data_IF_892469901538
#
_entry.id   IF_892469901538
#
_cell.length_a   1.000
_cell.length_b   1.000
_cell.length_c   1.000
_cell.angle_alpha   90.00
_cell.angle_beta   90.00
_cell.angle_gamma   90.00
#
_symmetry.space_group_name_H-M   'P 1'
#
loop_
_entity.id
_entity.type
_entity.pdbx_description
1 polymer ?
#
# COMPACT_ATOMS: atom_id res chain seq x y z
N UNK A 1 -70.30 14.60 -12.44
CA UNK A 1 -71.33 13.85 -11.09
C UNK A 1 -70.69 13.54 -10.37
N UNK A 2 -70.90 13.66 -9.34
CA UNK A 2 -70.39 13.52 -8.07
C UNK A 2 -69.50 13.74 -7.56
N UNK A 3 -68.47 14.76 -6.72
CA UNK A 3 -68.11 15.32 -5.54
C UNK A 3 -69.18 15.27 -4.21
N UNK A 4 -68.99 15.04 -3.02
CA UNK A 4 -68.23 15.62 -1.89
C UNK A 4 -68.03 14.80 -0.43
N UNK A 5 -67.18 15.91 -0.17
CA UNK A 5 -67.26 16.21 1.53
C UNK A 5 -65.99 15.18 2.25
N UNK A 6 -65.11 16.36 3.15
CA UNK A 6 -65.04 17.14 3.94
C UNK A 6 -65.00 16.57 5.30
N UNK A 7 -64.12 16.29 6.52
CA UNK A 7 -64.28 16.46 7.53
C UNK A 7 -62.86 16.90 8.29
N UNK A 8 -63.30 18.14 8.86
CA UNK A 8 -61.69 18.76 9.61
C UNK A 8 -62.67 18.20 11.34
N UNK A 9 -61.43 18.35 12.33
CA UNK A 9 -61.55 18.69 13.69
C UNK A 9 -60.57 18.45 14.18
N UNK A 10 -60.35 20.09 14.57
CA UNK A 10 -59.69 20.28 15.48
C UNK A 10 -59.82 19.60 17.30
N UNK A 11 -58.79 19.74 17.64
CA UNK A 11 -58.45 20.10 19.24
C UNK A 11 -57.12 19.82 20.26
N UNK A 12 -56.78 21.65 20.65
CA UNK A 12 -55.88 21.49 21.35
C UNK A 12 -55.98 20.97 22.90
N UNK A 13 -54.70 20.77 23.57
CA UNK A 13 -54.47 20.86 25.14
C UNK A 13 -52.52 21.63 25.27
N UNK A 14 -52.78 21.93 25.64
CA UNK A 14 -51.06 22.71 26.43
C UNK A 14 -51.31 22.29 28.05
N UNK A 15 -50.74 21.66 28.66
CA UNK A 15 -50.72 21.99 29.95
C UNK A 15 -49.38 22.10 30.49
N UNK A 16 -49.04 23.15 31.38
CA UNK A 16 -48.10 24.06 31.98
C UNK A 16 -47.64 22.92 33.40
N UNK A 17 -46.52 22.52 33.63
CA UNK A 17 -46.06 22.29 34.84
C UNK A 17 -44.96 22.00 35.35
N UNK A 18 -44.92 23.36 35.99
CA UNK A 18 -43.27 24.19 36.64
C UNK A 18 -43.19 22.98 38.03
N UNK A 19 -41.96 22.64 38.35
CA UNK A 19 -41.49 22.31 39.18
C UNK A 19 -39.93 22.34 39.64
N UNK A 20 -39.82 23.42 40.75
CA UNK A 20 -39.08 23.74 41.17
C UNK A 20 -37.45 23.00 41.55
N UNK A 21 -36.14 24.23 41.62
CA UNK A 21 -35.11 23.88 41.76
C UNK A 21 -34.71 22.81 43.46
N UNK A 22 -33.85 21.93 43.40
CA UNK A 22 -32.81 21.93 44.33
C UNK A 22 -31.52 21.58 43.90
N UNK A 23 -30.19 22.60 44.51
CA UNK A 23 -28.79 22.37 43.88
C UNK A 23 -28.17 21.80 44.82
N UNK A 24 -27.65 20.43 43.95
CA UNK A 24 -26.63 20.06 45.03
C UNK A 24 -25.40 20.04 44.48
N UNK A 25 -24.04 20.34 44.99
CA UNK A 25 -23.01 20.58 43.83
C UNK A 25 -22.05 19.24 43.19
N UNK A 26 -22.39 19.03 41.64
CA UNK A 26 -21.35 17.74 41.35
C UNK A 26 -19.88 18.04 41.04
N UNK A 27 -18.95 17.47 42.04
CA UNK A 27 -17.91 17.14 41.73
C UNK A 27 -17.30 17.20 40.00
N UNK A 28 -16.16 18.09 39.70
CA UNK A 28 -15.45 18.62 38.06
C UNK A 28 -14.50 16.97 38.47
N UNK A 29 -14.82 15.96 37.81
CA UNK A 29 -14.31 15.33 37.27
C UNK A 29 -13.24 15.96 35.63
N UNK A 30 -12.37 16.13 35.32
CA UNK A 30 -11.36 16.54 34.41
C UNK A 30 -12.09 15.28 33.23
N UNK A 31 -12.62 15.94 32.06
CA UNK A 31 -12.80 15.20 31.06
C UNK A 31 -12.42 15.46 29.80
N UNK A 32 -11.46 14.17 29.95
CA UNK A 32 -10.63 13.43 28.81
C UNK A 32 -11.35 13.91 27.68
N UNK A 33 -10.48 14.60 26.62
CA UNK A 33 -11.56 15.22 25.41
C UNK A 33 -11.74 13.83 24.47
N UNK A 34 -12.65 13.79 23.85
CA UNK A 34 -12.94 12.12 22.95
C UNK A 34 -11.62 12.27 21.72
N UNK A 35 -10.76 10.71 21.99
CA UNK A 35 -10.07 10.35 21.08
C UNK A 35 -10.91 10.68 19.67
N UNK A 36 -10.44 11.24 19.11
CA UNK A 36 -11.25 11.68 17.45
C UNK A 36 -11.10 10.44 16.75
N UNK A 37 -12.55 9.96 16.61
CA UNK A 37 -12.95 9.20 15.58
C UNK A 37 -12.35 8.68 14.49
N UNK A 38 -11.51 7.79 14.53
CA UNK A 38 -10.66 7.58 12.85
C UNK A 38 -11.99 7.43 11.88
N UNK A 39 -12.25 7.89 11.47
CA UNK A 39 -13.19 7.87 9.51
C UNK A 39 -12.07 6.78 9.17
N UNK A 40 -12.69 5.35 8.52
CA UNK A 40 -12.18 4.44 7.81
C UNK A 40 -11.78 5.28 6.30
N UNK A 41 -10.64 5.47 6.29
CA UNK A 41 -9.50 5.80 5.32
C UNK A 41 -8.76 4.57 5.15
N UNK A 42 -8.80 3.77 4.31
CA UNK A 42 -7.77 2.62 4.22
C UNK A 42 -6.32 2.64 4.40
N UNK A 43 -6.16 3.38 4.44
CA UNK A 43 -4.27 3.81 5.01
C UNK A 43 -4.43 4.96 5.45
N UNK A 44 -3.12 5.03 6.42
CA UNK A 44 -2.86 5.43 7.80
C UNK A 44 -1.57 6.20 7.40
N UNK A 45 -1.77 8.07 7.44
CA UNK A 45 -0.56 8.52 7.18
C UNK A 45 0.65 7.41 7.79
N UNK A 46 1.46 7.47 6.95
CA UNK A 46 2.98 7.01 6.90
C UNK A 46 4.18 7.82 7.23
N UNK A 47 5.07 7.67 8.40
CA UNK A 47 5.86 8.59 8.59
C UNK A 47 7.60 8.27 7.53
N UNK A 48 8.44 9.10 7.02
CA UNK A 48 9.20 8.92 6.94
C UNK A 48 10.02 7.85 7.47
N UNK A 49 10.91 7.13 6.92
CA UNK A 49 11.69 6.19 7.83
C UNK A 49 12.35 6.79 8.85
N UNK A 50 13.13 8.15 8.68
CA UNK A 50 13.96 8.49 9.51
C UNK A 50 13.25 9.07 11.13
N UNK A 51 11.90 9.40 10.82
CA UNK A 51 11.27 10.05 11.79
C UNK A 51 11.03 8.31 12.98
N UNK A 52 10.29 7.69 11.72
CA UNK A 52 10.64 6.35 12.71
C UNK A 52 11.47 5.54 13.30
N UNK A 53 13.14 5.34 12.96
CA UNK A 53 13.96 5.45 13.41
C UNK A 53 14.19 6.40 14.59
N UNK A 54 13.84 7.69 14.99
CA UNK A 54 13.88 8.18 16.38
C UNK A 54 12.99 7.78 17.49
N UNK A 55 11.93 7.47 16.46
CA UNK A 55 11.26 6.91 17.83
C UNK A 55 10.44 5.84 17.80
N UNK A 56 11.58 4.80 17.36
CA UNK A 56 11.20 3.15 17.58
C UNK A 56 9.75 2.35 18.61
N UNK A 57 10.01 2.68 19.84
CA UNK A 57 9.06 2.53 20.90
C UNK A 57 7.57 2.67 20.63
N UNK A 58 7.54 3.69 19.74
CA UNK A 58 5.73 4.50 19.67
C UNK A 58 5.31 3.61 18.76
N UNK A 59 6.30 2.89 17.19
CA UNK A 59 5.83 1.97 16.42
C UNK A 59 5.88 0.78 16.47
N UNK A 60 7.00 -0.19 17.48
CA UNK A 60 6.94 -0.89 17.83
C UNK A 60 6.99 -1.35 19.15
N UNK A 61 5.77 -0.95 20.05
CA UNK A 61 5.17 -1.21 21.19
C UNK A 61 5.52 -2.51 21.29
N UNK A 62 5.26 -3.35 20.87
CA UNK A 62 5.05 -4.70 21.41
C UNK A 62 6.78 -5.60 21.92
N UNK A 63 7.34 -4.76 21.51
CA UNK A 63 8.91 -5.42 21.16
C UNK A 63 9.82 -4.41 22.32
N UNK A 64 10.50 -5.70 23.12
CA UNK A 64 11.89 -5.38 23.43
C UNK A 64 13.07 -5.06 23.08
N UNK A 65 13.06 -3.57 22.26
CA UNK A 65 13.96 -3.28 21.11
C UNK A 65 15.55 -3.15 21.83
N UNK A 66 15.85 -3.65 22.55
CA UNK A 66 17.32 -3.35 23.40
C UNK A 66 17.33 -4.92 23.73
N UNK A 67 16.92 -6.10 23.89
CA UNK A 67 16.76 -7.34 23.91
C UNK A 67 18.03 -7.83 22.91
N UNK A 68 19.22 -8.21 22.94
CA UNK A 68 20.13 -9.08 22.20
C UNK A 68 19.48 -10.17 21.26
N UNK A 69 18.85 -10.24 19.61
CA UNK A 69 17.90 -11.21 19.23
C UNK A 69 18.82 -11.53 17.99
N UNK A 70 19.76 -10.76 17.57
CA UNK A 70 19.95 -11.17 15.95
C UNK A 70 21.95 -11.57 16.19
N UNK A 71 22.41 -12.58 15.57
CA UNK A 71 23.46 -12.61 15.74
C UNK A 71 24.73 -11.89 14.70
N UNK A 72 25.74 -11.24 15.30
CA UNK A 72 26.20 -10.57 14.76
C UNK A 72 26.98 -11.14 13.37
N UNK A 73 26.93 -10.87 12.29
CA UNK A 73 27.21 -11.05 11.00
C UNK A 73 28.99 -10.30 11.10
N UNK A 74 30.03 -11.38 11.08
CA UNK A 74 31.32 -10.74 10.60
C UNK A 74 31.32 -10.40 8.97
N UNK A 75 31.68 -9.29 9.34
CA UNK A 75 31.84 -8.47 7.81
C UNK A 75 32.18 -9.33 6.63
N UNK A 76 31.53 -9.32 5.67
CA UNK A 76 32.07 -9.80 3.97
C UNK A 76 32.92 -8.25 3.88
N UNK A 77 34.10 -8.58 4.07
CA UNK A 77 35.48 -7.26 3.24
C UNK A 77 35.12 -8.14 1.35
N UNK A 78 34.67 -6.92 0.95
CA UNK A 78 34.26 -6.64 -0.65
C UNK A 78 35.20 -7.11 -1.06
N UNK A 79 35.04 -7.93 -2.16
CA UNK A 79 36.27 -8.55 -3.03
C UNK A 79 37.06 -7.09 -3.77
N UNK A 80 38.10 -7.35 -3.00
CA UNK A 80 38.83 -5.97 -4.19
C UNK A 80 39.81 -7.28 -4.91
N UNK A 81 40.37 -7.01 -5.82
CA UNK A 81 41.08 -7.48 -6.68
C UNK A 81 42.22 -7.69 -6.38
N UNK A 82 42.59 -8.77 -5.92
CA UNK A 82 44.34 -8.75 -5.86
C UNK A 82 45.09 -9.82 -6.64
N UNK A 83 46.06 -8.55 -6.81
CA UNK A 83 47.72 -9.00 -7.66
C UNK A 83 47.74 -10.20 -7.16
N UNK A 84 48.73 -10.74 -8.25
CA UNK A 84 50.07 -11.98 -7.08
C UNK A 84 51.24 -11.84 -6.79
N UNK A 85 50.91 -11.75 -5.37
CA UNK A 85 52.06 -11.90 -4.76
C UNK A 85 52.75 -12.90 -4.04
N UNK A 86 54.03 -13.36 -4.33
CA UNK A 86 55.32 -13.87 -3.69
C UNK A 86 55.64 -14.38 -2.22
N UNK A 87 55.13 -16.10 -2.34
CA UNK A 87 55.31 -16.38 -1.03
C UNK A 87 56.55 -16.65 -0.12
N UNK A 88 56.18 -15.90 0.97
CA UNK A 88 57.17 -15.75 2.24
C UNK A 88 57.00 -16.88 3.79
N UNK A 89 58.52 -17.64 4.36
CA UNK A 89 57.62 -18.57 4.82
C UNK A 89 57.39 -18.29 6.37
N UNK A 90 56.71 -19.65 6.99
CA UNK A 90 55.85 -19.73 8.34
C UNK A 90 56.40 -19.10 9.28
N UNK A 91 56.00 -18.20 9.79
CA UNK A 91 56.05 -17.37 11.16
C UNK A 91 54.69 -18.30 12.20
N UNK A 92 55.35 -18.64 13.10
CA UNK A 92 54.08 -19.16 14.45
C UNK A 92 52.80 -18.12 14.82
N UNK A 93 52.05 -18.75 14.37
CA UNK A 93 50.31 -18.02 14.56
C UNK A 93 50.29 -17.60 16.15
N UNK A 94 50.14 -16.68 16.81
CA UNK A 94 49.47 -16.28 18.18
C UNK A 94 48.38 -17.44 18.17
N UNK A 95 48.37 -17.36 19.45
CA UNK A 95 46.62 -18.37 19.93
C UNK A 95 45.21 -17.55 19.31
N UNK A 96 44.35 -18.00 18.28
CA UNK A 96 42.82 -18.02 18.04
C UNK A 96 42.24 -17.52 19.19
N UNK A 97 42.27 -15.92 19.31
CA UNK A 97 41.17 -15.43 20.41
C UNK A 97 39.79 -15.97 19.52
N UNK A 98 39.27 -16.65 20.52
CA UNK A 98 37.78 -16.96 20.40
C UNK A 98 37.20 -15.57 20.59
N UNK A 99 36.77 -15.23 19.01
CA UNK A 99 35.60 -14.49 19.21
C UNK A 99 34.17 -14.58 19.28
N UNK A 100 34.11 -13.92 20.51
CA UNK A 100 32.74 -14.63 20.89
C UNK A 100 31.71 -13.38 19.99
N UNK A 101 30.95 -14.47 19.02
CA UNK A 101 29.92 -13.81 18.54
C UNK A 101 29.11 -13.25 19.48
N UNK A 102 29.01 -11.95 19.32
CA UNK A 102 27.69 -10.78 20.05
C UNK A 102 26.81 -10.92 19.23
N UNK A 103 25.77 -10.69 20.12
CA UNK A 103 24.30 -10.73 19.54
C UNK A 103 24.08 -9.30 19.84
N UNK A 104 23.62 -8.34 18.56
CA UNK A 104 23.04 -7.02 18.71
C UNK A 104 21.30 -7.50 19.17
N UNK A 105 20.81 -6.08 19.57
CA UNK A 105 19.83 -5.91 19.63
C UNK A 105 19.28 -5.18 18.24
N UNK A 106 18.14 -4.99 18.24
CA UNK A 106 16.95 -4.42 17.38
C UNK A 106 17.31 -2.82 16.86
N UNK A 107 17.47 -2.43 18.44
CA UNK A 107 17.99 -0.53 18.65
C UNK A 107 19.27 -0.55 17.52
N UNK A 108 20.55 -0.98 18.01
CA UNK A 108 21.56 -1.26 16.96
C UNK A 108 21.80 -1.40 15.60
N UNK A 109 20.70 -2.66 15.13
CA UNK A 109 20.74 -2.59 13.88
C UNK A 109 20.29 -1.37 12.97
N UNK A 110 19.34 -1.18 13.53
CA UNK A 110 18.05 0.30 13.18
C UNK A 110 19.12 1.10 13.14
N UNK A 111 20.17 1.52 14.12
CA UNK A 111 20.83 2.95 13.86
C UNK A 111 21.86 2.51 13.07
N UNK A 112 22.53 1.49 12.83
CA UNK A 112 23.53 1.07 11.68
C UNK A 112 22.84 1.55 10.34
N UNK A 113 21.50 0.61 10.21
CA UNK A 113 20.88 1.17 9.17
C UNK A 113 20.62 2.46 8.71
N UNK A 114 20.22 3.34 10.04
CA UNK A 114 20.03 4.70 9.58
C UNK A 114 21.27 5.77 9.50
N UNK A 115 22.28 5.36 9.92
CA UNK A 115 23.68 5.94 9.08
C UNK A 115 24.15 5.43 8.03
N UNK A 116 23.02 4.20 7.58
CA UNK A 116 23.87 3.88 6.00
C UNK A 116 23.04 4.83 5.64
N UNK A 117 21.95 4.94 6.00
CA UNK A 117 20.80 6.30 4.85
C UNK A 117 21.13 7.35 4.78
N UNK A 118 21.45 7.70 6.05
CA UNK A 118 22.12 9.69 6.48
C UNK A 118 23.39 9.80 5.33
N UNK A 119 24.11 8.77 5.45
CA UNK A 119 25.74 8.39 4.56
C UNK A 119 25.35 8.97 2.93
N UNK A 120 24.52 7.63 2.38
CA UNK A 120 24.00 8.14 0.94
C UNK A 120 23.06 9.06 0.67
N UNK A 121 22.03 9.91 1.31
CA UNK A 121 21.52 11.07 1.42
C UNK A 121 22.27 12.41 1.32
N UNK A 122 23.53 12.07 2.24
CA UNK A 122 24.66 13.34 1.69
C UNK A 122 25.42 13.19 0.88
N UNK A 123 25.70 12.04 0.23
CA UNK A 123 26.49 11.87 -1.13
C UNK A 123 25.44 12.16 -2.29
N UNK A 124 24.39 11.78 -2.64
CA UNK A 124 23.64 12.37 -3.65
C UNK A 124 22.19 12.10 -3.33
N UNK A 125 21.21 13.26 -2.93
CA UNK A 125 20.32 13.48 -2.43
C UNK A 125 19.18 13.59 -3.81
N UNK A 126 19.53 13.58 -5.03
CA UNK A 126 19.01 13.26 -6.39
C UNK A 126 18.37 11.59 -6.64
N UNK A 127 19.10 11.09 -6.47
CA UNK A 127 19.51 9.58 -6.75
C UNK A 127 19.27 8.74 -5.79
N UNK A 128 18.66 9.39 -4.32
CA UNK A 128 18.77 8.66 -3.15
C UNK A 128 17.53 7.56 -2.87
N UNK A 129 16.25 8.24 -3.40
CA UNK A 129 15.16 6.93 -3.87
C UNK A 129 15.45 5.59 -4.60
N UNK A 130 16.26 5.87 -5.51
CA UNK A 130 16.77 4.94 -6.61
C UNK A 130 17.84 3.97 -5.65
N UNK A 131 18.98 4.41 -4.90
CA UNK A 131 20.05 4.27 -4.26
C UNK A 131 19.48 2.90 -3.28
N UNK A 132 18.63 3.52 -2.72
CA UNK A 132 17.72 2.87 -1.55
C UNK A 132 17.46 1.15 -2.54
N UNK A 133 16.21 1.84 -3.26
CA UNK A 133 15.57 0.84 -3.74
C UNK A 133 16.52 -0.44 -4.08
N UNK A 134 17.49 0.14 -4.71
CA UNK A 134 18.37 -0.85 -5.54
C UNK A 134 19.41 -2.02 -4.31
N UNK A 135 19.12 -1.25 -3.07
CA UNK A 135 20.28 -2.03 -2.20
C UNK A 135 19.01 -2.86 -1.30
N UNK A 136 17.94 -2.44 -1.58
CA UNK A 136 16.23 -2.96 -0.66
C UNK A 136 16.79 -4.56 -0.97
N UNK A 137 16.49 -4.82 0.65
CA UNK A 137 17.02 -6.81 0.87
C UNK A 137 16.27 -7.67 0.30
N UNK A 138 15.84 -8.49 -1.07
CA UNK A 138 15.68 -9.20 -1.50
C UNK A 138 15.10 -10.73 -0.73
N UNK A 139 13.92 -11.17 0.17
CA UNK A 139 13.92 -12.38 0.94
C UNK A 139 13.36 -12.92 0.30
N UNK A 140 13.55 -13.61 -0.99
CA UNK A 140 13.01 -14.61 -1.67
C UNK A 140 13.75 -15.75 -1.39
N UNK A 141 13.16 -17.05 -1.29
CA UNK A 141 13.90 -18.26 -1.12
C UNK A 141 14.80 -18.19 0.35
N UNK A 142 14.87 -17.06 1.16
CA UNK A 142 14.92 -17.16 2.69
C UNK A 142 14.14 -17.73 3.94
N UNK A 143 14.80 -18.28 4.70
CA UNK A 143 13.80 -18.27 5.83
C UNK A 143 13.49 -17.16 6.59
N UNK A 144 12.43 -16.71 7.11
CA UNK A 144 11.75 -15.53 7.57
C UNK A 144 11.20 -16.18 9.28
N UNK A 145 11.07 -15.22 9.48
CA UNK A 145 11.35 -15.38 11.10
C UNK A 145 10.91 -14.12 11.71
N UNK A 146 9.47 -14.44 12.04
CA UNK A 146 8.59 -13.21 13.22
C UNK A 146 9.43 -13.44 14.52
N UNK A 147 10.15 -12.52 15.14
CA UNK A 147 10.18 -12.13 16.75
C UNK A 147 9.20 -11.69 17.20
N UNK A 148 8.43 -12.73 18.04
CA UNK A 148 7.34 -12.48 19.00
C UNK A 148 7.77 -12.21 20.30
N UNK A 149 7.34 -11.53 21.31
CA UNK A 149 7.43 -11.08 22.65
C UNK A 149 7.38 -12.36 23.19
N UNK A 150 6.82 -13.65 22.70
CA UNK A 150 6.63 -15.18 23.67
C UNK A 150 8.07 -15.87 22.82
N UNK A 151 8.44 -15.75 22.26
CA UNK A 151 9.82 -16.37 21.17
C UNK A 151 10.65 -15.65 22.20
N UNK A 152 10.80 -14.32 22.94
CA UNK A 152 11.78 -13.81 23.30
C UNK A 152 12.10 -14.33 24.61
N UNK A 153 11.00 -14.25 25.19
CA UNK A 153 10.60 -15.09 26.15
C UNK A 153 11.19 -16.59 26.81
N UNK A 154 10.89 -17.89 25.94
CA UNK A 154 11.56 -19.10 25.28
C UNK A 154 13.15 -19.37 25.26
N UNK A 155 13.89 -18.18 24.87
CA UNK A 155 15.77 -18.80 24.44
C UNK A 155 16.12 -18.05 25.34
N UNK A 156 16.12 -18.20 26.97
CA UNK A 156 16.87 -17.68 27.64
C UNK A 156 17.36 -19.24 28.65
N UNK A 157 17.41 -20.18 27.75
CA UNK A 157 17.17 -21.80 28.53
C UNK A 157 18.24 -22.69 27.80
N UNK A 158 18.20 -22.86 26.40
CA UNK A 158 19.03 -23.77 25.95
C UNK A 158 19.53 -23.37 24.47
N UNK A 159 20.60 -24.04 24.41
CA UNK A 159 21.38 -23.90 22.96
C UNK A 159 20.34 -25.21 22.39
N UNK A 160 19.55 -24.72 21.01
CA UNK A 160 19.01 -25.78 20.04
C UNK A 160 20.25 -26.38 19.01
N UNK A 161 20.38 -27.72 18.84
CA UNK A 161 21.42 -27.74 17.90
C UNK A 161 20.74 -27.51 16.18
N UNK A 162 21.72 -26.46 15.65
CA UNK A 162 21.58 -26.40 14.27
C UNK A 162 21.59 -27.56 13.42
N UNK A 163 20.56 -27.66 13.06
CA UNK A 163 20.57 -28.47 11.25
C UNK A 163 21.64 -27.49 10.42
N UNK A 164 22.61 -28.12 9.71
CA UNK A 164 23.12 -27.30 8.82
C UNK A 164 22.11 -27.46 7.66
N UNK A 165 21.07 -26.46 7.32
CA UNK A 165 20.31 -25.68 5.96
C UNK A 165 21.13 -24.71 5.74
N UNK A 166 21.74 -24.48 4.43
CA UNK A 166 22.30 -23.82 3.70
C UNK A 166 21.41 -22.65 3.15
N UNK A 167 20.59 -21.61 4.46
CA UNK A 167 19.39 -20.54 3.57
C UNK A 167 19.85 -19.49 4.69
N UNK A 168 19.83 -18.48 4.22
CA UNK A 168 19.83 -17.27 4.94
C UNK A 168 18.71 -17.00 5.59
N UNK A 169 18.88 -16.50 7.29
CA UNK A 169 17.83 -16.59 8.06
C UNK A 169 17.22 -15.07 7.94
N UNK A 170 15.94 -14.77 7.68
CA UNK A 170 15.74 -12.99 8.42
C UNK A 170 14.74 -13.10 9.63
N UNK A 171 15.02 -12.21 10.44
CA UNK A 171 14.12 -11.91 11.58
C UNK A 171 13.67 -10.74 10.96
N UNK A 172 12.23 -10.72 11.55
CA UNK A 172 11.58 -8.96 11.52
C UNK A 172 10.29 -9.06 12.58
N UNK A 173 10.31 -7.51 13.02
CA UNK A 173 9.83 -7.06 13.81
C UNK A 173 8.24 -6.95 13.32
N UNK A 174 6.89 -6.77 13.87
CA UNK A 174 5.96 -6.29 13.31
C UNK A 174 5.46 -5.39 14.08
N UNK A 175 5.08 -3.93 13.39
CA UNK A 175 4.82 -2.51 13.98
C UNK A 175 3.58 -2.25 13.75
N UNK A 176 3.18 -0.73 14.13
CA UNK A 176 1.76 -0.47 13.84
C UNK A 176 1.04 -1.46 12.64
N UNK A 177 -1.08 -0.55 12.64
CA UNK A 177 -1.10 -1.20 11.51
C UNK A 177 -1.06 0.02 10.66
N UNK A 178 -0.43 0.17 9.32
CA UNK A 178 -0.73 1.38 8.35
C UNK A 178 -1.36 1.12 7.11
N UNK A 179 -2.34 0.20 7.44
CA UNK A 179 -3.57 0.02 6.22
C UNK A 179 -4.24 -1.38 6.49
N UNK A 180 -5.48 -0.97 5.71
CA UNK A 180 -6.53 -2.03 5.63
C UNK A 180 -6.57 -2.14 4.08
N UNK A 181 -6.30 -3.87 3.46
CA UNK A 181 -6.54 -3.93 1.68
C UNK A 181 -8.09 -4.52 2.18
N UNK A 182 -8.44 -5.04 1.18
CA UNK A 182 -9.17 -5.65 0.66
C UNK A 182 -9.57 -7.35 1.34
N UNK A 183 -8.02 -7.79 1.28
CA UNK A 183 -7.97 -9.56 1.43
C UNK A 183 -7.42 -9.18 2.84
N UNK A 184 -6.35 -7.97 3.10
CA UNK A 184 -5.87 -8.60 4.78
C UNK A 184 -5.59 -7.17 5.15
N UNK A 185 -4.59 -6.75 6.48
CA UNK A 185 -4.06 -5.60 7.03
C UNK A 185 -2.54 -5.57 6.61
N UNK A 186 -2.11 -4.35 6.97
CA UNK A 186 -0.84 -3.91 6.43
C UNK A 186 -0.46 -3.59 7.23
N UNK A 187 0.92 -3.50 7.89
CA UNK A 187 1.89 -3.32 9.13
C UNK A 187 3.16 -3.05 8.50
N UNK A 188 3.13 -1.51 9.00
CA UNK A 188 4.62 -1.25 9.68
C UNK A 188 5.73 -2.52 9.99
N UNK A 189 6.85 -2.74 9.75
CA UNK A 189 7.54 -3.90 10.16
C UNK A 189 8.93 -3.21 9.81
N UNK A 190 9.99 -4.23 10.77
CA UNK A 190 11.22 -4.03 10.71
C UNK A 190 11.98 -4.86 10.21
N UNK A 191 13.06 -5.43 9.21
CA UNK A 191 13.57 -6.27 8.97
C UNK A 191 14.78 -5.83 10.19
N UNK A 192 14.59 -6.80 11.34
CA UNK A 192 15.58 -7.05 12.52
C UNK A 192 16.88 -7.70 12.09
N UNK A 193 17.40 -8.20 10.75
CA UNK A 193 18.77 -8.65 10.37
C UNK A 193 19.18 -7.43 10.06
N UNK A 194 18.44 -6.67 9.21
CA UNK A 194 19.09 -5.29 8.14
C UNK A 194 19.24 -4.46 8.82
N UNK A 195 18.58 -3.66 9.51
CA UNK A 195 17.52 -2.24 9.83
C UNK A 195 16.47 -1.85 8.79
N UNK A 196 16.26 -2.41 7.53
CA UNK A 196 15.30 -1.99 6.84
C UNK A 196 13.88 -1.67 7.51
N UNK A 197 13.05 -0.86 6.95
CA UNK A 197 12.15 -0.47 7.55
C UNK A 197 11.03 -1.00 5.49
N UNK A 198 10.23 -1.88 6.08
CA UNK A 198 9.20 -2.75 5.05
C UNK A 198 7.68 -2.66 5.58
N UNK A 199 6.78 -2.95 4.74
CA UNK A 199 5.80 -3.16 4.93
C UNK A 199 5.05 -4.59 4.91
N UNK A 200 4.61 -5.29 5.92
CA UNK A 200 4.07 -6.37 5.66
C UNK A 200 2.36 -6.70 5.45
N UNK A 201 2.26 -7.12 4.22
CA UNK A 201 0.43 -7.38 4.03
C UNK A 201 0.05 -8.84 4.48
N UNK A 202 -0.73 -9.40 6.13
CA UNK A 202 -0.72 -10.47 6.14
C UNK A 202 -2.13 -10.86 6.09
N UNK A 203 -2.57 -11.85 5.51
CA UNK A 203 -3.71 -12.67 5.06
C UNK A 203 -4.16 -13.76 6.10
N UNK A 204 -4.92 -14.07 7.03
CA UNK A 204 -5.23 -14.91 7.91
C UNK A 204 -5.41 -16.48 7.26
N UNK A 205 -4.92 -17.53 7.23
CA UNK A 205 -5.29 -18.83 6.80
C UNK A 205 -6.19 -19.51 7.37
N UNK A 206 -6.53 -20.03 6.65
CA UNK A 206 -8.10 -20.97 7.44
C UNK A 206 -7.57 -21.85 8.40
N UNK A 207 -8.45 -21.71 9.69
CA UNK A 207 -7.77 -22.08 10.53
C UNK A 207 -8.52 -23.67 11.05
N UNK A 208 -9.63 -23.61 11.17
CA UNK A 208 -11.20 -24.80 10.58
C UNK A 208 -11.82 -25.34 9.96
N UNK A 209 -12.27 -26.42 10.08
CA UNK A 209 -12.62 -27.07 9.10
C UNK A 209 -13.85 -26.37 8.56
N UNK A 210 -14.49 -25.35 9.28
CA UNK A 210 -15.35 -24.82 8.47
C UNK A 210 -14.97 -24.23 7.44
N UNK A 211 -13.65 -23.12 7.74
CA UNK A 211 -12.98 -22.30 7.07
C UNK A 211 -12.48 -22.59 5.63
N UNK A 212 -11.68 -24.11 6.16
CA UNK A 212 -10.92 -24.73 5.03
C UNK A 212 -12.30 -25.54 4.11
N UNK A 213 -13.72 -25.32 4.11
CA UNK A 213 -14.24 -25.81 3.64
C UNK A 213 -15.21 -24.31 3.18
N UNK A 214 -14.55 -23.19 3.68
CA UNK A 214 -14.69 -21.80 2.44
C UNK A 214 -13.65 -21.60 1.39
N UNK A 215 -14.45 -22.44 0.63
CA UNK A 215 -13.65 -22.21 -0.83
C UNK A 215 -13.50 -20.73 -1.05
N UNK A 216 -13.72 -19.99 -0.87
CA UNK A 216 -13.29 -18.53 -1.34
C UNK A 216 -12.12 -17.72 0.04
N UNK A 217 -12.21 -18.00 0.93
CA UNK A 217 -10.55 -18.21 2.16
C UNK A 217 -9.17 -18.92 1.32
N UNK A 218 -9.82 -20.17 0.49
CA UNK A 218 -8.84 -20.60 0.08
C UNK A 218 -8.37 -20.29 -0.90
N UNK A 219 -9.12 -19.83 -1.79
CA UNK A 219 -8.89 -19.31 -3.50
C UNK A 219 -8.18 -17.82 -3.14
N UNK A 220 -8.36 -17.25 -1.87
CA UNK A 220 -7.55 -15.90 -1.93
C UNK A 220 -6.45 -16.34 -2.14
N UNK A 221 -6.12 -17.05 -0.73
CA UNK A 221 -4.74 -17.17 -0.40
C UNK A 221 -4.27 -17.69 -1.27
N UNK A 222 -4.21 -18.91 -2.51
CA UNK A 222 -3.66 -19.38 -3.54
C UNK A 222 -3.57 -18.35 -4.58
N UNK A 223 -4.60 -17.28 -4.31
CA UNK A 223 -4.39 -16.12 -5.95
C UNK A 223 -3.24 -15.45 -5.24
N UNK A 224 -3.17 -15.14 -3.72
CA UNK A 224 -2.15 -14.15 -3.18
C UNK A 224 -1.02 -15.08 -3.39
N UNK A 225 -0.60 -16.36 -3.36
CA UNK A 225 0.58 -16.69 -3.59
C UNK A 225 0.98 -16.89 -4.68
N UNK A 226 0.20 -17.10 -6.10
CA UNK A 226 0.61 -17.08 -7.11
C UNK A 226 0.99 -15.97 -7.96
N UNK A 227 0.12 -14.63 -6.98
CA UNK A 227 0.61 -12.99 -7.42
C UNK A 227 2.36 -12.76 -7.28
N UNK A 228 2.44 -13.31 -5.86
CA UNK A 228 3.63 -13.03 -5.23
C UNK A 228 4.84 -13.79 -6.08
N UNK A 229 4.43 -15.00 -6.70
CA UNK A 229 5.53 -15.45 -7.60
C UNK A 229 5.66 -14.81 -8.70
N UNK A 230 3.94 -13.96 -9.73
CA UNK A 230 4.37 -13.19 -10.43
C UNK A 230 5.10 -11.74 -10.12
N UNK A 231 4.67 -11.53 -9.69
CA UNK A 231 5.59 -10.11 -9.19
C UNK A 231 6.65 -10.11 -8.29
N UNK A 232 7.18 -11.22 -7.95
CA UNK A 232 8.77 -11.54 -7.11
C UNK A 232 9.99 -10.32 -8.06
N UNK A 233 10.28 -10.67 -9.58
CA UNK A 233 11.18 -10.04 -10.46
C UNK A 233 11.06 -8.54 -10.78
N UNK A 234 9.59 -7.92 -10.44
CA UNK A 234 9.41 -6.88 -10.71
C UNK A 234 10.16 -5.53 -10.24
N UNK A 235 10.90 -4.88 -11.13
CA UNK A 235 11.40 -3.31 -10.48
C UNK A 235 11.42 -1.68 -11.42
N UNK A 236 10.73 -1.39 -11.13
CA UNK A 236 10.27 -0.24 -11.65
C UNK A 236 9.72 1.03 -10.69
N UNK A 237 10.58 2.09 -10.72
CA UNK A 237 10.48 3.22 -9.67
C UNK A 237 9.34 3.91 -9.22
N UNK A 238 8.23 3.15 -10.10
CA UNK A 238 6.51 4.12 -9.96
C UNK A 238 5.79 2.84 -9.17
N UNK A 239 6.35 1.73 -9.24
CA UNK A 239 5.94 0.49 -9.05
C UNK A 239 6.15 0.02 -7.59
N UNK A 240 5.68 -0.73 -6.29
CA UNK A 240 5.83 -0.68 -4.78
C UNK A 240 6.08 -2.27 -5.53
N UNK A 241 7.78 -2.53 -5.29
CA UNK A 241 8.49 -3.59 -4.68
C UNK A 241 8.02 -5.01 -3.87
N UNK A 242 7.93 -6.12 -4.74
CA UNK A 242 7.68 -7.19 -3.63
C UNK A 242 8.77 -7.30 -3.56
N UNK A 243 9.19 -7.91 -2.04
CA UNK A 243 10.59 -8.31 -1.19
C UNK A 243 10.40 -9.74 -1.08
N UNK A 244 9.56 -10.50 -0.77
CA UNK A 244 9.47 -11.91 0.02
C UNK A 244 7.77 -12.37 -0.23
N UNK A 245 7.83 -13.55 0.18
CA UNK A 245 6.64 -14.07 1.48
C UNK A 245 6.60 -14.96 2.40
N UNK A 246 6.01 -14.82 3.45
CA UNK A 246 6.28 -16.57 4.20
C UNK A 246 5.08 -16.85 4.46
N UNK A 247 4.63 -17.79 4.70
CA UNK A 247 3.48 -18.69 4.68
C UNK A 247 3.74 -19.28 6.06
N UNK A 248 2.67 -19.05 7.20
CA UNK A 248 2.71 -19.89 8.56
C UNK A 248 1.23 -20.23 8.78
N UNK A 249 1.24 -21.23 9.45
CA UNK A 249 0.31 -22.18 10.10
C UNK A 249 -1.32 -20.53 10.30
N UNK A 250 -0.86 -19.47 10.65
CA UNK A 250 -2.03 -18.37 10.85
C UNK A 250 -1.80 -18.01 10.03
N UNK A 251 -1.32 -16.86 9.25
CA UNK A 251 -1.25 -16.08 7.81
C UNK A 251 -0.28 -16.01 7.39
N UNK A 252 -0.56 -15.94 5.72
CA UNK A 252 0.20 -15.46 4.67
C UNK A 252 0.66 -14.05 4.80
N UNK A 253 2.32 -13.90 4.84
CA UNK A 253 2.75 -12.52 5.06
C UNK A 253 3.70 -12.33 3.57
N UNK A 254 3.26 -11.46 3.26
CA UNK A 254 3.99 -10.54 1.97
C UNK A 254 4.43 -9.57 2.48
N UNK A 255 6.05 -9.47 2.19
CA UNK A 255 7.04 -8.44 2.10
C UNK A 255 7.25 -7.62 1.01
N UNK A 256 6.61 -6.21 1.71
CA UNK A 256 6.57 -5.38 0.58
C UNK A 256 7.73 -3.41 1.12
N UNK A 257 8.10 -3.14 -0.41
CA UNK A 257 8.86 -2.25 0.11
C UNK A 257 8.03 -1.08 0.68
N UNK A 258 8.97 -0.31 1.96
CA UNK A 258 7.88 0.71 2.74
C UNK A 258 7.83 2.09 1.86
N UNK A 259 6.79 2.35 1.46
CA UNK A 259 6.92 3.96 0.99
C UNK A 259 6.06 4.51 1.86
N UNK A 260 6.29 5.34 2.21
CA UNK A 260 6.23 6.89 3.50
C UNK A 260 5.36 7.67 2.59
N UNK A 261 4.19 8.53 3.13
CA UNK A 261 3.30 9.50 2.69
C UNK A 261 2.02 8.74 2.97
N UNK A 262 1.41 8.82 1.90
CA UNK A 262 -0.16 8.31 1.69
C UNK A 262 -0.48 8.28 -0.09
N UNK A 263 -1.53 7.58 0.42
CA UNK A 263 -2.36 7.46 -1.41
C UNK A 263 -2.66 8.67 -2.25
N UNK A 264 -3.34 8.69 -3.35
CA UNK A 264 -3.59 9.62 -4.08
C UNK A 264 -4.89 10.03 -3.16
N UNK A 265 -5.76 8.82 -2.90
CA UNK A 265 -7.15 9.03 -2.22
C UNK A 265 -6.90 9.45 -0.55
N UNK A 266 -6.18 9.24 -0.04
CA UNK A 266 -5.98 9.80 1.18
C UNK A 266 -5.58 11.42 1.24
N UNK A 267 -4.93 11.56 0.22
CA UNK A 267 -4.16 13.12 -0.16
C UNK A 267 -4.93 13.78 -0.54
N UNK A 268 -6.37 13.22 -1.70
CA UNK A 268 -7.29 14.30 -1.80
C UNK A 268 -8.75 14.25 -1.02
N UNK A 269 -8.54 13.72 -0.02
CA UNK A 269 -9.36 13.41 1.11
C UNK A 269 -8.90 14.91 2.01
N UNK A 270 -7.47 14.84 1.69
CA UNK A 270 -7.10 15.97 3.06
C UNK A 270 -6.94 17.22 2.48
N UNK A 271 -6.60 17.24 1.19
CA UNK A 271 -5.99 18.45 0.41
C UNK A 271 -6.88 19.09 -0.29
N UNK A 272 -7.86 18.20 -1.30
CA UNK A 272 -8.86 18.49 -2.15
C UNK A 272 -8.70 18.16 -3.28
N UNK A 273 -8.76 18.67 -4.17
CA UNK A 273 -8.85 18.68 -5.44
C UNK A 273 -7.01 18.78 -5.72
N UNK A 274 -6.38 18.55 -6.71
CA UNK A 274 -5.05 18.83 -7.14
C UNK A 274 -4.63 19.88 -8.09
N UNK A 275 -3.83 20.73 -7.85
CA UNK A 275 -3.23 21.54 -9.05
C UNK A 275 -2.88 20.66 -10.60
N UNK A 276 -3.10 21.11 -11.76
CA UNK A 276 -2.95 20.87 -12.68
C UNK A 276 -1.59 20.14 -13.04
N UNK A 277 -0.36 20.78 -12.51
CA UNK A 277 0.81 20.34 -12.49
C UNK A 277 1.03 18.59 -12.12
N UNK A 278 0.70 18.78 -10.70
CA UNK A 278 0.30 17.67 -9.70
C UNK A 278 0.21 16.33 -10.22
N UNK A 279 -1.22 16.66 -11.23
CA UNK A 279 -2.19 15.95 -11.78
C UNK A 279 -1.51 15.23 -13.10
N UNK A 280 -0.58 16.26 -13.73
CA UNK A 280 0.41 16.25 -14.88
C UNK A 280 1.66 15.11 -14.46
N UNK A 281 2.05 15.33 -13.15
CA UNK A 281 3.54 14.86 -12.75
C UNK A 281 2.90 13.48 -12.54
N UNK A 282 1.86 13.28 -11.38
CA UNK A 282 1.54 12.00 -11.22
C UNK A 282 0.47 10.87 -12.31
N UNK A 283 0.14 11.50 -13.15
CA UNK A 283 -0.46 11.05 -14.33
C UNK A 283 0.75 10.22 -15.05
N UNK A 284 1.25 11.12 -15.34
CA UNK A 284 2.87 10.78 -16.04
C UNK A 284 3.86 9.53 -15.57
N UNK A 285 3.80 9.37 -14.21
CA UNK A 285 4.20 8.33 -12.78
C UNK A 285 3.29 7.45 -13.25
N UNK A 286 2.06 7.23 -13.03
CA UNK A 286 1.09 6.32 -13.29
C UNK A 286 1.33 5.44 -14.58
N UNK A 287 1.49 6.39 -15.50
CA UNK A 287 1.30 5.62 -17.04
C UNK A 287 2.61 4.94 -17.31
N UNK A 288 3.97 5.42 -16.86
CA UNK A 288 5.15 4.66 -16.73
C UNK A 288 4.92 3.55 -15.88
N UNK A 289 4.56 3.91 -15.05
CA UNK A 289 4.30 2.16 -14.11
C UNK A 289 3.61 1.40 -14.74
N UNK A 290 2.31 1.63 -15.34
CA UNK A 290 1.19 1.26 -16.11
C UNK A 290 2.29 0.26 -17.22
N UNK A 291 2.99 0.97 -17.96
CA UNK A 291 3.63 0.94 -19.50
C UNK A 291 4.63 -0.21 -18.82
N UNK A 292 5.39 -0.68 -18.11
CA UNK A 292 6.21 -1.22 -17.36
C UNK A 292 5.60 -2.65 -17.20
N UNK A 293 4.03 -2.58 -16.91
CA UNK A 293 3.51 -3.68 -16.14
C UNK A 293 2.87 -4.27 -17.34
N UNK A 294 2.28 -3.84 -18.03
CA UNK A 294 2.16 -3.82 -19.56
C UNK A 294 2.53 -4.94 -20.45
N UNK A 295 3.81 -4.22 -20.33
CA UNK A 295 5.22 -5.02 -21.32
C UNK A 295 5.77 -6.07 -20.53
N UNK A 296 5.36 -6.47 -19.32
CA UNK A 296 5.70 -7.84 -18.48
C UNK A 296 4.29 -8.43 -18.91
N UNK A 297 3.27 -8.42 -19.33
CA UNK A 297 1.94 -9.09 -19.32
C UNK A 297 0.97 -8.91 -18.45
N UNK A 298 1.18 -7.79 -17.28
CA UNK A 298 0.62 -7.91 -15.93
C UNK A 298 -0.50 -6.54 -16.44
N UNK A 299 -2.02 -6.91 -16.17
CA UNK A 299 -2.72 -6.07 -16.01
C UNK A 299 -2.91 -5.63 -14.71
N UNK A 300 -3.04 -4.54 -14.13
CA UNK A 300 -3.35 -4.31 -12.74
C UNK A 300 -4.78 -4.30 -12.37
N UNK A 301 -6.07 -4.54 -13.06
CA UNK A 301 -7.21 -5.02 -13.10
C UNK A 301 -8.48 -4.00 -11.54
N UNK A 302 -7.25 -3.48 -10.99
CA UNK A 302 -7.72 -2.43 -9.12
C UNK A 302 -7.54 -1.25 -9.27
N UNK A 303 -6.65 -0.81 -10.78
CA UNK A 303 -6.51 0.59 -10.25
C UNK A 303 -7.35 1.46 -9.70
N UNK A 304 -6.76 2.66 -8.73
CA UNK A 304 -7.99 3.60 -8.41
C UNK A 304 -6.96 4.50 -7.06
N UNK A 305 -7.30 5.51 -7.19
CA UNK A 305 -6.04 6.49 -6.08
C UNK A 305 -5.74 5.96 -4.72
N UNK A 306 -6.61 4.99 -4.18
CA UNK A 306 -5.83 4.28 -2.93
C UNK A 306 -5.13 3.55 -3.28
N UNK A 307 -4.57 2.95 -4.39
CA UNK A 307 -4.18 2.53 -4.53
C UNK A 307 -2.40 2.58 -5.00
N UNK A 308 -2.84 3.73 -5.21
CA UNK A 308 -1.74 4.99 -6.08
C UNK A 308 -1.06 5.81 -4.58
N UNK A 309 0.24 4.40 -4.06
CA UNK A 309 1.35 5.77 -3.12
C UNK A 309 1.68 6.60 -3.66
N UNK A 310 1.89 8.13 -2.99
CA UNK A 310 3.04 9.30 -3.01
C UNK A 310 3.58 9.45 -1.44
N UNK A 311 5.13 9.34 -2.00
CA UNK A 311 6.14 10.06 -1.42
C UNK A 311 6.11 11.45 -1.40
N UNK A 312 6.57 11.95 0.00
CA UNK A 312 6.82 13.26 0.33
C UNK A 312 7.43 13.88 -0.45
N UNK A 313 8.33 13.29 -1.79
CA UNK A 313 8.91 13.64 -2.73
C UNK A 313 8.28 14.18 -3.96
N UNK A 314 6.93 13.54 -3.76
CA UNK A 314 6.10 13.77 -5.14
C UNK A 314 6.61 12.09 -6.19
N UNK A 315 6.80 11.65 -5.04
CA UNK A 315 6.97 9.97 -6.37
C UNK A 315 5.66 9.55 -6.41
N UNK A 316 5.11 8.58 -6.85
CA UNK A 316 3.86 7.84 -6.84
C UNK A 316 4.64 6.32 -7.60
N UNK A 317 4.29 5.73 -6.45
CA UNK A 317 4.01 3.93 -7.01
C UNK A 317 2.69 3.44 -6.71
N UNK A 318 2.86 2.63 -7.57
CA UNK A 318 1.19 1.71 -7.88
C UNK A 318 1.43 0.45 -6.74
N UNK A 319 0.19 0.18 -6.13
CA UNK A 319 0.02 -0.95 -5.28
C UNK A 319 -1.01 -2.06 -5.16
N UNK A 320 -1.14 -2.52 -4.50
CA UNK A 320 -2.13 -3.52 -4.58
C UNK A 320 -3.08 -4.38 -6.18
N UNK A 321 -1.93 -4.89 -6.63
CA UNK A 321 -1.90 -5.64 -7.97
C UNK A 321 -3.44 -6.36 -7.98
N UNK A 322 -4.06 -6.70 -8.69
CA UNK A 322 -5.50 -7.34 -8.81
C UNK A 322 -5.65 -8.27 -9.03
N UNK A 323 -5.50 -9.45 -7.64
CA UNK A 323 -5.82 -10.69 -7.00
C UNK A 323 -7.22 -10.83 -7.64
N UNK A 324 -8.58 -9.44 -7.75
CA UNK A 324 -9.64 -9.45 -8.23
C UNK A 324 -9.58 -10.68 -9.15
N UNK A 325 -9.56 -10.67 -10.27
CA UNK A 325 -9.64 -11.88 -11.07
C UNK A 325 -10.06 -13.23 -10.77
N UNK A 326 -8.66 -14.20 -10.15
CA UNK A 326 -9.01 -15.22 -9.97
C UNK A 326 -9.89 -16.03 -8.76
N UNK A 327 -10.26 -14.89 -8.10
CA UNK A 327 -11.14 -14.62 -6.95
C UNK A 327 -12.30 -14.54 -7.22
N UNK A 328 -12.67 -13.94 -8.33
CA UNK A 328 -14.17 -13.52 -8.51
C UNK A 328 -14.30 -14.71 -9.54
N UNK A 329 -13.39 -15.07 -10.42
CA UNK A 329 -13.69 -16.10 -11.23
C UNK A 329 -14.08 -17.72 -10.31
N UNK A 330 -13.16 -17.78 -9.16
CA UNK A 330 -13.70 -18.80 -8.69
C UNK A 330 -15.18 -18.55 -7.61
N UNK A 331 -15.36 -17.83 -6.94
CA UNK A 331 -16.37 -17.34 -6.47
C UNK A 331 -18.11 -17.13 -7.04
N UNK A 332 -17.41 -17.73 -8.53
CA UNK A 332 -18.65 -17.03 -9.37
C UNK A 332 -19.53 -15.96 -9.14
N UNK A 333 -18.60 -14.90 -8.61
CA UNK A 333 -18.96 -13.37 -9.53
C UNK A 333 -20.23 -12.90 -8.27
N UNK A 334 -19.45 -13.18 -7.07
CA UNK A 334 -19.28 -12.49 -5.91
C UNK A 334 -19.20 -11.51 -5.66
N UNK A 335 -20.47 -9.96 -5.95
CA UNK A 335 -20.57 -8.58 -6.00
C UNK A 335 -19.89 -8.21 -4.91
N UNK A 336 -19.26 -8.98 -3.74
CA UNK A 336 -18.70 -8.43 -2.52
C UNK A 336 -17.57 -7.72 -2.65
N UNK A 337 -16.56 -8.13 -3.54
CA UNK A 337 -15.00 -7.72 -3.45
C UNK A 337 -15.08 -6.76 -4.87
N UNK A 338 -15.70 -6.38 -5.72
CA UNK A 338 -16.25 -5.48 -6.74
C UNK A 338 -17.15 -4.20 -6.23
N UNK A 339 -17.59 -4.28 -5.37
CA UNK A 339 -18.29 -2.98 -4.49
C UNK A 339 -17.17 -1.93 -4.02
N UNK A 340 -15.92 -2.27 -4.06
CA UNK A 340 -14.82 -0.98 -3.73
C UNK A 340 -14.18 -0.49 -4.98
N UNK A 341 -14.20 -0.97 -6.11
CA UNK A 341 -13.51 -0.66 -7.30
C UNK A 341 -14.42 -0.52 -8.58
N UNK A 342 -15.70 -0.66 -8.34
CA UNK A 342 -16.65 -0.57 -9.42
C UNK A 342 -16.53 1.01 -9.87
N UNK A 343 -16.30 2.29 -9.18
CA UNK A 343 -16.15 3.47 -9.87
C UNK A 343 -15.05 3.43 -10.86
N UNK A 344 -13.93 2.91 -10.39
CA UNK A 344 -13.00 3.24 -11.93
C UNK A 344 -13.29 1.96 -12.56
N UNK A 345 -13.79 1.29 -13.12
CA UNK A 345 -14.32 0.07 -13.76
C UNK A 345 -14.79 0.53 -15.11
N UNK A 346 -13.71 -0.21 -16.04
CA UNK A 346 -14.14 0.26 -17.33
C UNK A 346 -15.72 -0.64 -17.69
N UNK A 347 -15.77 0.02 -19.15
CA UNK A 347 -17.66 -0.89 -19.13
C UNK A 347 -17.35 -2.55 -19.89
N UNK A 348 -15.95 -2.05 -20.44
CA UNK A 348 -15.91 -3.77 -21.01
C UNK A 348 -15.79 -4.72 -20.01
N UNK A 349 -15.46 -4.63 -18.47
CA UNK A 349 -14.99 -5.27 -17.82
C UNK A 349 -16.60 -5.62 -16.89
N UNK A 350 -17.83 -4.83 -17.25
CA UNK A 350 -19.08 -5.23 -16.81
C UNK A 350 -19.71 -6.38 -17.52
N UNK A 351 -19.33 -6.41 -18.44
CA UNK A 351 -20.06 -7.49 -19.23
C UNK A 351 -19.55 -8.52 -19.04
N UNK A 352 -20.43 -9.86 -18.47
CA UNK A 352 -20.45 -11.01 -17.65
C UNK A 352 -20.35 -12.29 -18.70
N UNK A 353 -20.73 -11.59 -20.03
CA UNK A 353 -20.74 -12.80 -21.30
C UNK A 353 -19.33 -12.40 -21.70
N UNK A 354 -18.84 -11.62 -21.99
CA UNK A 354 -17.50 -11.70 -22.87
C UNK A 354 -15.94 -11.09 -21.26
N UNK A 355 -16.08 -11.73 -20.43
CA UNK A 355 -14.83 -11.01 -19.58
C UNK A 355 -13.64 -11.16 -19.82
N UNK A 356 -13.30 -10.52 -21.25
CA UNK A 356 -12.21 -9.77 -21.34
C UNK A 356 -11.29 -8.46 -21.13
N UNK A 357 -10.58 -8.88 -19.50
CA UNK A 357 -10.25 -7.61 -19.15
C UNK A 357 -8.50 -7.70 -20.23
N UNK A 358 -8.33 -6.32 -20.70
CA UNK A 358 -7.45 -6.33 -21.44
C UNK A 358 -6.53 -4.97 -20.82
N UNK A 359 -5.66 -4.57 -21.23
CA UNK A 359 -4.45 -3.79 -20.50
C UNK A 359 -5.26 -1.94 -20.64
N UNK A 360 -5.83 -2.17 -21.93
CA UNK A 360 -6.72 -0.67 -22.06
C UNK A 360 -8.03 -0.61 -20.80
N UNK A 361 -8.25 -2.01 -20.09
CA UNK A 361 -9.41 -1.66 -19.35
C UNK A 361 -8.49 -0.73 -17.94
N UNK A 362 -7.46 -0.65 -17.52
CA UNK A 362 -6.23 0.41 -16.79
C UNK A 362 -6.18 1.40 -17.71
N UNK A 363 -6.47 1.53 -18.37
CA UNK A 363 -6.29 2.91 -19.10
C UNK A 363 -7.63 3.94 -19.15
N UNK A 364 -9.04 3.23 -18.63
CA UNK A 364 -10.07 3.21 -18.58
C UNK A 364 -9.90 3.67 -16.83
N UNK A 365 -9.17 2.90 -15.87
CA UNK A 365 -8.98 3.61 -14.55
C UNK A 365 -7.99 4.75 -14.20
N UNK A 366 -7.20 5.12 -15.15
CA UNK A 366 -6.35 6.20 -14.98
C UNK A 366 -7.13 7.20 -15.76
N UNK A 367 -8.36 7.18 -16.64
CA UNK A 367 -8.89 8.23 -17.22
C UNK A 367 -9.79 8.63 -15.47
N UNK A 368 -10.35 7.63 -14.71
CA UNK A 368 -11.42 7.75 -14.06
C UNK A 368 -9.80 8.87 -12.44
N UNK A 369 -9.16 7.74 -12.03
CA UNK A 369 -8.14 8.60 -11.58
C UNK A 369 -7.40 10.10 -11.84
N UNK A 370 -7.62 10.50 -13.00
CA UNK A 370 -7.15 11.61 -13.20
C UNK A 370 -8.06 12.88 -12.79
N UNK A 371 -9.63 12.42 -13.73
CA UNK A 371 -10.75 12.89 -12.92
C UNK A 371 -10.52 13.01 -11.62
N UNK A 372 -10.52 12.55 -10.62
CA UNK A 372 -10.49 12.23 -9.42
C UNK A 372 -9.58 13.03 -8.78
N UNK A 373 -8.68 13.48 -9.24
CA UNK A 373 -7.60 14.39 -8.89
C UNK A 373 -7.76 15.72 -9.82
N UNK A 374 -8.29 16.15 -10.50
CA UNK A 374 -8.93 17.66 -10.62
C UNK A 374 -10.37 17.81 -10.13
N UNK A 375 -11.33 16.82 -9.53
CA UNK A 375 -12.02 17.38 -8.76
C UNK A 375 -12.42 17.05 -7.67
N UNK A 376 -11.63 16.75 -7.24
CA UNK A 376 -10.98 16.46 -5.43
C UNK A 376 -11.72 15.03 -4.82
N UNK A 377 -12.87 14.34 -6.04
CA UNK A 377 -13.90 13.66 -5.12
C UNK A 377 -13.62 12.42 -6.12
N UNK A 378 -14.17 11.30 -5.23
CA UNK A 378 -14.20 9.64 -6.68
C UNK A 378 -15.32 9.91 -7.82
N UNK A 379 -15.27 9.15 -8.57
CA UNK A 379 -15.94 9.19 -9.97
C UNK A 379 -17.50 8.80 -9.67
N UNK A 380 -18.52 9.44 -10.08
CA UNK A 380 -19.66 8.50 -9.80
C UNK A 380 -20.30 9.18 -8.56
N UNK A 381 -19.67 10.39 -8.04
CA UNK A 381 -19.79 10.64 -6.52
C UNK A 381 -21.72 10.76 -6.05
N UNK A 382 -22.18 10.86 -6.71
CA UNK A 382 -23.44 11.02 -6.06
C UNK A 382 -24.34 9.65 -6.19
N UNK A 383 -23.47 8.71 -6.60
CA UNK A 383 -23.86 7.37 -7.42
C UNK A 383 -23.88 6.73 -6.44
N UNK A 384 -24.93 5.45 -6.13
CA UNK A 384 -24.53 4.41 -5.33
C UNK A 384 -24.06 3.24 -6.38
N UNK A 385 -22.58 2.09 -6.19
CA UNK A 385 -22.10 1.14 -6.42
C UNK A 385 -23.14 0.33 -7.49
N UNK A 386 -24.10 0.12 -6.99
CA UNK A 386 -25.10 -1.09 -8.32
C UNK A 386 -25.87 -0.07 -9.46
N UNK A 387 -25.96 1.54 -9.12
CA UNK A 387 -26.31 2.30 -10.06
C UNK A 387 -25.16 2.64 -11.20
N UNK A 388 -24.12 3.02 -10.41
CA UNK A 388 -23.07 2.74 -11.57
C UNK A 388 -22.47 1.59 -12.13
N UNK A 389 -22.73 0.09 -11.56
CA UNK A 389 -22.33 -0.77 -12.53
C UNK A 389 -23.84 -0.83 -13.72
N UNK A 390 -24.78 -0.41 -13.67
CA UNK A 390 -25.90 -0.26 -14.57
C UNK A 390 -26.04 0.48 -15.55
N UNK A 391 -25.42 2.10 -14.83
CA UNK A 391 -24.48 2.73 -16.09
C UNK A 391 -23.58 2.43 -17.07
N UNK A 392 -22.46 1.70 -16.30
CA UNK A 392 -21.44 1.26 -16.71
C UNK A 392 -22.01 0.48 -18.35
N UNK A 393 -23.01 -0.93 -17.60
CA UNK A 393 -23.15 -2.26 -18.73
C UNK A 393 -24.42 -1.31 -19.56
N UNK A 394 -25.68 -0.12 -19.26
CA UNK A 394 -26.32 -0.08 -20.15
C UNK A 394 -25.91 1.59 -21.15
N UNK A 395 -25.64 1.83 -20.68
CA UNK A 395 -24.94 3.57 -21.43
C UNK A 395 -24.08 3.70 -22.09
N UNK A 396 -22.97 2.48 -21.31
CA UNK A 396 -21.05 2.98 -21.30
C UNK A 396 -20.91 4.34 -21.65
N UNK A 397 -21.58 5.25 -20.71
CA UNK A 397 -20.88 6.20 -20.70
C UNK A 397 -19.62 6.56 -19.35
N UNK A 398 -18.97 7.23 -19.72
CA UNK A 398 -18.11 7.81 -18.50
C UNK A 398 -18.62 8.96 -17.93
N UNK A 399 -17.85 8.64 -16.93
CA UNK A 399 -17.88 9.71 -15.28
C UNK A 399 -17.75 10.79 -15.82
N UNK A 400 -19.21 11.48 -15.60
CA UNK A 400 -19.23 13.27 -15.83
C UNK A 400 -18.21 13.95 -14.86
N UNK A 401 -17.91 15.03 -15.61
CA UNK A 401 -17.62 16.45 -15.12
C UNK A 401 -18.08 17.06 -14.21
N UNK A 402 -18.18 17.63 -13.34
CA UNK A 402 -18.88 18.34 -12.30
C UNK A 402 -19.14 19.66 -13.24
N UNK A 403 -19.82 20.57 -13.14
CA UNK A 403 -20.11 21.80 -13.79
C UNK A 403 -19.04 22.60 -13.50
N UNK A 404 -18.62 22.67 -12.44
CA UNK A 404 -17.88 23.79 -11.70
C UNK A 404 -16.38 23.61 -12.01
N UNK A 405 -16.11 22.43 -12.73
CA UNK A 405 -14.66 21.99 -13.14
C UNK A 405 -14.44 22.50 -14.67
N UNK A 406 -13.79 23.39 -14.83
CA UNK A 406 -13.27 23.56 -16.30
C UNK A 406 -11.74 22.87 -16.22
N UNK A 407 -12.24 22.52 -17.66
CA UNK A 407 -10.85 21.70 -18.06
C UNK A 407 -10.36 22.18 -18.99
N UNK A 408 -8.51 22.63 -19.32
CA UNK A 408 -8.08 22.75 -20.71
C UNK A 408 -8.56 21.92 -21.62
N UNK A 409 -8.23 22.54 -22.86
CA UNK A 409 -8.76 21.78 -24.25
C UNK A 409 -7.98 20.53 -24.44
N UNK A 410 -6.51 20.42 -23.79
CA UNK A 410 -5.64 19.46 -23.59
C UNK A 410 -5.97 18.47 -22.60
N UNK A 411 -6.73 18.81 -21.56
CA UNK A 411 -7.15 17.69 -20.59
C UNK A 411 -8.41 17.51 -20.78
N UNK A 412 -8.93 17.58 -21.38
CA UNK A 412 -10.68 17.36 -22.10
C UNK A 412 -10.17 15.80 -23.29
N UNK A 413 -9.25 16.49 -24.14
CA UNK A 413 -8.74 15.61 -25.09
C UNK A 413 -8.15 13.96 -24.66
N UNK A 414 -7.31 14.56 -23.41
CA UNK A 414 -6.81 12.98 -22.47
C UNK A 414 -7.90 12.52 -22.19
N UNK A 415 -8.53 13.19 -21.53
CA UNK A 415 -9.81 12.52 -20.65
C UNK A 415 -10.55 11.67 -21.77
N UNK A 416 -10.93 11.77 -23.11
CA UNK A 416 -11.65 11.40 -24.00
C UNK A 416 -10.72 10.29 -24.47
N UNK A 417 -9.80 10.35 -24.21
CA UNK A 417 -8.75 9.33 -24.66
C UNK A 417 -8.49 8.15 -24.13
N UNK A 418 -8.64 8.37 -22.49
CA UNK A 418 -8.51 7.29 -21.87
C UNK A 418 -9.77 6.68 -21.05
N UNK A 419 -11.35 7.32 -22.03
CA UNK A 419 -12.34 7.19 -21.26
C UNK A 419 -13.05 6.81 -22.93
N UNK A 420 -12.35 6.24 -23.79
CA UNK A 420 -13.61 5.85 -24.91
C UNK A 420 -13.72 4.40 -24.97
N UNK A 421 -15.02 4.61 -25.25
CA UNK A 421 -16.05 2.99 -24.98
C UNK A 421 -15.59 2.20 -26.11
N UNK A 422 -15.02 2.74 -27.24
CA UNK A 422 -14.27 1.76 -27.79
C UNK A 422 -12.81 1.07 -27.83
N UNK A 423 -12.63 -0.21 -27.66
CA UNK A 423 -11.42 -0.66 -27.20
C UNK A 423 -10.03 -0.38 -28.09
N UNK A 424 -10.23 0.10 -29.58
CA UNK A 424 -9.45 0.37 -30.79
C UNK A 424 -9.40 1.87 -31.02
N UNK A 425 -9.84 2.90 -29.91
CA UNK A 425 -9.41 4.20 -30.14
C UNK A 425 -9.17 4.43 -28.97
N UNK A 426 -9.24 3.72 -28.10
CA UNK A 426 -8.88 4.28 -26.23
C UNK A 426 -7.18 3.42 -26.83
N UNK A 427 -5.92 4.46 -26.32
CA UNK A 427 -4.93 4.71 -26.66
C UNK A 427 -4.01 3.61 -25.23
N UNK A 428 -3.14 2.87 -25.55
CA UNK A 428 -2.18 2.15 -24.59
C UNK A 428 -1.49 3.29 -23.23
N UNK A 429 -0.72 2.70 -22.53
CA UNK A 429 0.03 3.66 -21.83
C UNK A 429 1.23 3.74 -22.75
N UNK A 430 1.83 3.73 -23.35
CA UNK A 430 3.04 4.09 -23.94
C UNK A 430 2.34 5.35 -24.77
N UNK A 431 1.62 5.29 -25.58
CA UNK A 431 0.65 6.41 -26.50
C UNK A 431 0.15 7.75 -25.85
N UNK A 432 -0.80 7.24 -24.20
CA UNK A 432 -0.97 8.40 -23.57
C UNK A 432 0.44 9.07 -23.07
N UNK A 433 1.27 8.40 -22.64
CA UNK A 433 2.64 9.08 -22.18
C UNK A 433 3.37 10.34 -22.73
N UNK A 434 2.87 10.19 -24.37
CA UNK A 434 3.41 11.17 -25.53
C UNK A 434 2.12 12.28 -25.62
N UNK A 435 1.48 12.11 -24.35
CA UNK A 435 -0.23 13.54 -24.62
C UNK A 435 0.66 14.41 -23.93
N UNK A 436 0.38 15.57 -25.03
CA UNK A 436 0.96 16.93 -24.72
C UNK A 436 0.28 17.68 -23.43
N UNK A 437 -0.96 17.11 -23.12
CA UNK A 437 -1.13 17.55 -21.69
C UNK A 437 -0.17 17.20 -20.70
N UNK A 438 0.58 16.38 -20.86
CA UNK A 438 1.41 15.71 -19.57
C UNK A 438 2.45 16.64 -19.65
N UNK A 439 2.87 16.90 -20.85
CA UNK A 439 3.85 18.15 -20.52
C UNK A 439 4.28 19.01 -19.44
N UNK A 440 5.22 19.35 -18.30
CA UNK A 440 5.20 20.10 -17.47
C UNK A 440 6.07 20.96 -17.91
N UNK A 441 6.05 22.62 -17.10
CA UNK A 441 7.46 23.24 -16.85
C UNK A 441 8.55 22.74 -16.96
N UNK A 442 9.30 23.28 -17.71
CA UNK A 442 11.17 22.82 -17.66
C UNK A 442 11.43 22.96 -15.76
N UNK A 443 11.54 23.96 -15.06
CA UNK A 443 11.69 24.26 -14.08
C UNK A 443 10.29 23.75 -13.21
N UNK A 444 9.52 22.69 -13.21
CA UNK A 444 8.78 22.54 -12.22
C UNK A 444 9.37 21.28 -11.29
N UNK A 445 9.01 21.67 -9.99
CA UNK A 445 9.33 20.78 -8.91
C UNK A 445 7.84 20.52 -8.31
N UNK A 446 7.68 19.25 -7.84
CA UNK A 446 6.73 18.99 -6.72
C UNK A 446 7.60 19.59 -5.37
N UNK A 447 6.46 20.44 -4.88
CA UNK A 447 7.04 21.13 -3.32
C UNK A 447 5.87 20.90 -2.13
N UNK A 448 4.78 19.42 -2.87
CA UNK A 448 4.16 19.29 -1.47
C UNK A 448 2.31 20.02 -2.04
N UNK A 449 1.94 19.38 -0.91
CA UNK A 449 0.68 19.26 -1.49
C UNK A 449 -0.10 20.77 -0.79
N UNK A 450 -0.88 21.82 -1.46
CA UNK A 450 -0.90 23.47 -1.30
C UNK A 450 -3.14 23.55 -0.63
#
# INVERSE_FOLDING_TARGET
>A
MYSPKLGQTHRNFAALATLTSTSSPASHRPVTPPKPQRRSSAWAPRPPPEDIYECLEEFFPEHDLDKPVIEANSGETSPTTAEPAIPAPPEAAPPEKLRIRGKKSIRIVAEEHKELIDRMSRADPTSYSNAVRKRSTKLWGSKLEEVTTAQAKMQSGQPVPESPSAGTTFKWVRGDLIGRGTYGRVYLALNATTGEMIAVKQVAMPRTASDKNDSWQVTVVQALKMESETLKDLDHPNIVQYLGFEETPDNLSIFLEYVPGSSIGSCLLKYGKFDENVTKSFTSQILAGLEYLHSEGIPHRALKADNILVEMSGVCKISDFGISKKIDDASGGAFTAMQGTVFWMAPEVTNTQKKEYNFKSDIWSVGCVVLEMWVGIRPWMRDEAQAVMFKLYQSNLPPPVPEDVVLSELADDFRWKCLANNLEERPTSAELRMHPYLVLPPDWVFTGFK
#
